data_IF_859475114360
#
_entry.id   IF_859475114360
#
_cell.length_a   1.000
_cell.length_b   1.000
_cell.length_c   1.000
_cell.angle_alpha   90.00
_cell.angle_beta   90.00
_cell.angle_gamma   90.00
#
_symmetry.space_group_name_H-M   'P 1'
#
loop_
_entity.id
_entity.type
_entity.pdbx_description
1 polymer ?
#
# COMPACT_ATOMS: atom_id res chain seq x y z
N UNK A 1 -19.02 -11.27 26.30
CA UNK A 1 -17.66 -11.39 25.63
C UNK A 1 -17.92 -11.78 24.40
N UNK A 2 -17.58 -10.73 23.44
CA UNK A 2 -17.11 -11.53 21.75
C UNK A 2 -15.56 -11.75 22.21
N UNK A 3 -15.29 -12.46 21.45
CA UNK A 3 -13.45 -12.70 21.21
C UNK A 3 -13.36 -11.60 19.91
N UNK A 4 -12.09 -10.77 20.45
CA UNK A 4 -11.41 -9.61 19.18
C UNK A 4 -10.89 -10.78 18.16
N UNK A 5 -10.78 -10.41 16.89
CA UNK A 5 -10.06 -11.04 15.94
C UNK A 5 -8.98 -11.18 16.35
N UNK A 6 -8.11 -12.44 15.77
CA UNK A 6 -6.72 -12.34 15.70
C UNK A 6 -6.42 -11.61 14.41
N UNK A 7 -5.81 -10.49 14.51
CA UNK A 7 -4.70 -10.04 13.57
C UNK A 7 -3.87 -11.24 13.03
N UNK A 8 -3.90 -11.77 11.69
CA UNK A 8 -3.28 -12.83 11.50
C UNK A 8 -1.64 -12.11 10.80
N UNK A 9 -0.21 -11.64 11.30
CA UNK A 9 0.31 -11.33 10.70
C UNK A 9 0.64 -11.46 9.11
N UNK A 10 0.55 -10.88 8.16
CA UNK A 10 0.82 -11.44 6.55
C UNK A 10 2.00 -11.85 6.49
N UNK A 11 1.99 -13.14 5.80
CA UNK A 11 3.53 -13.93 5.38
C UNK A 11 3.99 -12.79 4.34
N UNK A 12 5.29 -12.20 4.70
CA UNK A 12 5.70 -11.41 3.40
C UNK A 12 5.72 -12.56 2.40
N UNK A 13 5.66 -11.97 1.24
CA UNK A 13 5.63 -12.60 -0.23
C UNK A 13 6.73 -11.80 -0.72
N UNK A 14 7.71 -12.96 -1.32
CA UNK A 14 9.35 -12.83 -1.63
C UNK A 14 9.51 -12.06 -2.99
N UNK A 15 8.86 -11.11 -2.97
CA UNK A 15 8.53 -10.42 -4.33
C UNK A 15 8.05 -8.99 -4.76
N UNK A 16 8.20 -8.51 -3.51
CA UNK A 16 7.55 -7.33 -3.53
C UNK A 16 8.22 -6.10 -3.69
N UNK A 17 7.89 -4.91 -4.16
CA UNK A 17 9.11 -3.92 -4.69
C UNK A 17 9.56 -2.87 -3.17
N UNK A 18 10.84 -3.05 -3.16
CA UNK A 18 11.37 -2.25 -2.07
C UNK A 18 11.36 -0.93 -2.49
N UNK A 19 12.08 0.21 -1.59
CA UNK A 19 12.57 1.13 -1.99
C UNK A 19 13.57 1.21 -3.23
N UNK A 20 13.95 0.58 -3.38
CA UNK A 20 14.83 0.58 -4.45
C UNK A 20 14.35 -0.02 -5.96
N UNK A 21 13.29 -0.55 -5.99
CA UNK A 21 12.19 -0.99 -7.01
C UNK A 21 11.31 -0.25 -6.91
N UNK A 22 11.19 1.00 -6.59
CA UNK A 22 9.97 1.73 -6.64
C UNK A 22 10.34 3.01 -8.15
N UNK A 23 9.76 2.57 -8.70
CA UNK A 23 10.31 3.54 -10.46
C UNK A 23 9.71 5.40 -10.10
N UNK A 24 9.15 5.77 -9.31
CA UNK A 24 8.41 6.62 -8.80
C UNK A 24 9.04 7.68 -8.12
N UNK A 25 10.12 7.22 -7.24
CA UNK A 25 11.16 7.35 -6.26
C UNK A 25 12.60 7.91 -7.01
N UNK A 26 12.58 7.42 -8.34
CA UNK A 26 14.17 7.72 -8.48
C UNK A 26 14.30 8.79 -10.02
N UNK A 27 12.87 8.82 -10.51
CA UNK A 27 13.09 10.16 -12.08
C UNK A 27 12.21 10.70 -11.63
N UNK A 28 10.20 10.50 -10.95
CA UNK A 28 9.25 11.51 -11.01
C UNK A 28 9.64 12.40 -9.99
N UNK A 29 9.15 13.59 -11.01
CA UNK A 29 9.48 15.45 -10.57
C UNK A 29 8.34 15.98 -10.31
N UNK A 30 7.81 16.08 -9.31
CA UNK A 30 6.02 16.37 -9.18
C UNK A 30 6.00 18.09 -9.26
N UNK A 31 5.46 18.58 -10.75
CA UNK A 31 4.94 19.96 -10.92
C UNK A 31 4.12 20.23 -9.75
N UNK A 32 3.35 19.86 -9.19
CA UNK A 32 2.37 20.25 -8.14
C UNK A 32 2.79 20.10 -6.52
N UNK A 33 1.81 20.93 -6.11
CA UNK A 33 2.43 21.02 -3.94
C UNK A 33 1.53 19.53 -3.89
N UNK A 34 0.29 19.51 -4.66
CA UNK A 34 -0.20 18.05 -4.39
C UNK A 34 0.47 16.51 -4.38
N UNK A 35 1.54 16.78 -5.44
CA UNK A 35 2.48 15.96 -6.08
C UNK A 35 3.64 15.70 -5.15
N UNK A 36 4.20 17.11 -5.02
CA UNK A 36 5.47 16.43 -3.76
C UNK A 36 5.09 16.02 -2.31
N UNK A 37 3.78 16.53 -2.03
CA UNK A 37 2.70 16.12 -0.73
C UNK A 37 2.18 14.19 -1.14
N UNK A 38 2.34 14.03 -1.99
CA UNK A 38 1.94 12.69 -2.23
C UNK A 38 3.29 11.42 -2.79
N UNK A 39 4.11 12.12 -2.93
CA UNK A 39 5.85 11.37 -3.38
C UNK A 39 6.14 11.55 -1.56
N UNK A 40 5.85 12.12 -0.34
CA UNK A 40 6.79 12.58 0.14
C UNK A 40 6.02 11.52 1.10
N UNK A 41 4.51 11.03 1.33
CA UNK A 41 3.68 10.38 1.87
C UNK A 41 4.16 8.91 1.73
N UNK A 42 4.24 8.67 -0.02
CA UNK A 42 4.52 7.17 -0.36
C UNK A 42 6.23 7.39 0.41
N UNK A 43 6.86 7.53 0.30
CA UNK A 43 8.67 7.44 0.92
C UNK A 43 8.43 7.47 2.31
N UNK A 44 7.83 8.10 3.26
CA UNK A 44 7.06 7.60 4.21
C UNK A 44 6.73 6.19 4.67
N UNK A 45 5.80 5.97 3.86
CA UNK A 45 4.74 4.71 4.14
C UNK A 45 6.00 3.60 3.78
N UNK A 46 6.93 3.17 2.83
CA UNK A 46 7.52 2.46 2.42
C UNK A 46 8.64 2.31 3.05
N UNK A 47 9.44 3.46 3.66
CA UNK A 47 10.61 3.82 4.80
C UNK A 47 9.95 3.17 6.17
N UNK A 48 8.84 3.41 6.61
CA UNK A 48 7.86 2.55 7.95
C UNK A 48 7.85 0.80 7.59
N UNK A 49 8.16 0.76 6.45
CA UNK A 49 7.81 -1.04 6.15
C UNK A 49 6.70 -1.38 5.44
N UNK A 50 6.14 -0.25 4.79
CA UNK A 50 4.89 -0.33 4.49
C UNK A 50 5.16 -0.94 2.83
N UNK A 51 3.92 -1.85 2.41
CA UNK A 51 4.47 -2.75 1.47
C UNK A 51 3.42 -2.08 0.07
N UNK A 52 3.62 -1.49 -1.59
CA UNK A 52 2.49 -1.04 -1.97
C UNK A 52 2.31 -2.32 -2.78
N UNK A 53 0.68 -2.33 -3.08
CA UNK A 53 -0.43 -3.12 -3.76
C UNK A 53 -0.29 -3.27 -5.15
N UNK A 54 -0.19 -4.72 -5.60
CA UNK A 54 -0.33 -4.11 -6.81
C UNK A 54 -1.87 -3.90 -7.01
N UNK A 55 -2.62 -4.21 -8.48
CA UNK A 55 -4.23 -4.02 -8.58
C UNK A 55 -4.93 -5.15 -7.75
N UNK A 56 -4.39 -6.35 -8.07
CA UNK A 56 -5.83 -7.92 -7.73
C UNK A 56 -4.92 -6.95 -5.48
N UNK A 57 -4.24 -6.61 -5.55
CA UNK A 57 -3.82 -6.70 -3.67
C UNK A 57 -5.13 -5.37 -3.51
N UNK A 58 -4.89 -4.20 -4.48
CA UNK A 58 -5.14 -3.12 -4.16
C UNK A 58 -7.04 -3.63 -4.16
N UNK A 59 -7.90 -4.55 -4.93
CA UNK A 59 -9.01 -4.86 -5.19
C UNK A 59 -9.22 -6.15 -3.82
N UNK A 60 -8.12 -6.68 -3.44
CA UNK A 60 -8.78 -7.33 -2.40
C UNK A 60 -8.95 -6.80 -0.99
N UNK A 61 -8.00 -5.97 -1.04
CA UNK A 61 -7.90 -4.42 0.79
C UNK A 61 -9.15 -3.95 0.25
N UNK A 62 -9.93 -3.04 -1.15
CA UNK A 62 -11.29 -2.84 -0.96
C UNK A 62 -12.11 -3.29 -0.41
N UNK A 63 -12.49 -4.80 -1.23
CA UNK A 63 -13.20 -5.63 -0.84
C UNK A 63 -12.98 -5.76 0.49
N UNK A 64 -11.98 -6.26 1.34
CA UNK A 64 -12.09 -6.48 2.52
C UNK A 64 -12.33 -5.51 3.27
N UNK A 65 -11.99 -4.19 3.26
CA UNK A 65 -12.37 -2.90 4.00
C UNK A 65 -13.95 -2.89 3.84
N UNK A 66 -14.68 -3.15 2.89
CA UNK A 66 -16.23 -2.98 2.32
C UNK A 66 -16.90 -4.16 2.79
N UNK A 67 -15.75 -4.69 3.89
CA UNK A 67 -17.26 -5.96 4.73
C UNK A 67 -17.40 -6.87 3.33
N UNK A 68 -16.76 -7.44 2.70
CA UNK A 68 -16.76 -8.18 1.41
C UNK A 68 -17.41 -7.63 0.31
N UNK A 69 -17.92 -6.40 0.50
CA UNK A 69 -19.37 -6.35 -0.68
C UNK A 69 -18.00 -5.96 -2.07
N UNK A 70 -17.82 -6.64 -3.55
CA UNK A 70 -17.70 -5.95 -5.03
C UNK A 70 -18.28 -5.08 -5.13
N UNK A 71 -17.44 -4.30 -6.38
CA UNK A 71 -17.85 -3.37 -6.88
C UNK A 71 -18.53 -3.92 -8.37
N UNK A 72 -19.69 -4.35 -8.32
CA UNK A 72 -20.71 -3.86 -8.94
C UNK A 72 -21.23 -3.11 -9.76
#
# INVERSE_FOLDING_TARGET
>A
MTPKPKLKLRTPNSKLPTLTDDPMTGDYQPRTEIGRLALAARKAYIAGGGELLNADEISAEVRRRRGGLADE
#
